data_IF_753940777505
#
_entry.id   IF_753940777505
#
_cell.length_a   1.000
_cell.length_b   1.000
_cell.length_c   1.000
_cell.angle_alpha   90.00
_cell.angle_beta   90.00
_cell.angle_gamma   90.00
#
_symmetry.space_group_name_H-M   'P 1'
#
loop_
_entity.id
_entity.type
_entity.pdbx_description
1 polymer ?
#
# COMPACT_ATOMS: atom_id res chain seq x y z
N UNK A 1 -30.13 -2.60 10.96
CA UNK A 1 -29.32 -3.32 10.14
C UNK A 1 -28.07 -2.39 9.26
N UNK A 2 -26.70 -2.47 9.62
CA UNK A 2 -26.50 -1.52 8.85
C UNK A 2 -25.97 -2.22 7.76
N UNK A 3 -26.30 -1.74 6.56
CA UNK A 3 -25.44 -2.35 5.35
C UNK A 3 -24.12 -1.99 4.62
N UNK A 4 -23.33 -2.79 4.89
CA UNK A 4 -21.81 -2.69 4.19
C UNK A 4 -21.86 -1.46 3.58
N UNK A 5 -20.86 -0.91 4.34
CA UNK A 5 -19.86 0.82 4.57
C UNK A 5 -18.56 0.41 3.40
N UNK A 6 -18.16 -0.77 3.74
CA UNK A 6 -17.02 -1.83 3.28
C UNK A 6 -16.83 -1.38 1.84
N UNK A 7 -17.37 -1.82 0.94
CA UNK A 7 -17.12 -1.77 -0.59
C UNK A 7 -16.63 -0.19 -0.60
N UNK A 8 -17.17 0.75 -0.39
CA UNK A 8 -17.11 2.10 -0.55
C UNK A 8 -15.87 2.81 0.20
N UNK A 9 -15.35 2.42 1.17
CA UNK A 9 -14.23 2.47 2.40
C UNK A 9 -13.30 1.66 1.75
N UNK A 10 -13.07 0.67 1.02
CA UNK A 10 -11.65 -0.44 0.57
C UNK A 10 -11.77 0.30 -0.62
N UNK A 11 -12.34 0.86 -1.72
CA UNK A 11 -12.53 1.82 -3.31
C UNK A 11 -11.70 2.78 -2.77
N UNK A 12 -12.17 3.68 -1.42
CA UNK A 12 -10.96 4.48 -1.34
C UNK A 12 -9.61 4.91 -1.08
N UNK A 13 -9.18 3.54 -0.25
CA UNK A 13 -8.13 3.13 -0.11
C UNK A 13 -7.49 2.47 -1.03
N UNK A 14 -8.10 2.12 -1.45
CA UNK A 14 -7.22 1.82 -3.21
C UNK A 14 -6.70 2.67 -3.80
N UNK A 15 -7.55 3.87 -3.81
CA UNK A 15 -7.33 5.17 -4.59
C UNK A 15 -6.09 6.12 -3.73
N UNK A 16 -6.19 5.86 -2.90
CA UNK A 16 -4.83 6.56 -2.09
C UNK A 16 -3.81 6.11 -2.25
N UNK A 17 -3.95 4.86 -1.77
CA UNK A 17 -2.48 3.92 -2.14
C UNK A 17 -2.23 4.15 -3.67
N UNK A 18 -3.14 4.28 -4.84
CA UNK A 18 -2.72 4.67 -6.03
C UNK A 18 -2.02 6.13 -6.24
N UNK A 19 -2.64 7.09 -5.26
CA UNK A 19 -2.44 8.41 -5.46
C UNK A 19 -0.33 8.08 -4.63
N UNK A 20 -0.38 7.43 -3.29
CA UNK A 20 0.43 7.32 -3.11
C UNK A 20 1.55 7.16 -4.01
N UNK A 21 1.58 5.34 -4.64
CA UNK A 21 2.50 5.06 -5.85
C UNK A 21 2.57 6.03 -6.77
N UNK A 22 2.00 6.39 -7.36
CA UNK A 22 2.22 7.41 -8.35
C UNK A 22 3.27 8.51 -8.17
N UNK A 23 2.56 9.46 -6.39
CA UNK A 23 3.71 10.81 -5.54
C UNK A 23 4.95 10.33 -5.78
N UNK A 24 5.16 9.37 -4.99
CA UNK A 24 6.28 8.41 -3.99
C UNK A 24 7.24 8.23 -6.05
N UNK A 25 6.56 7.89 -7.14
CA UNK A 25 7.14 7.72 -8.02
C UNK A 25 7.87 8.71 -8.56
N UNK A 26 7.17 9.38 -8.77
CA UNK A 26 7.67 10.82 -9.19
C UNK A 26 8.55 11.89 -8.58
N UNK A 27 8.47 11.79 -7.07
CA UNK A 27 9.46 12.05 -6.28
C UNK A 27 10.51 11.44 -6.16
N UNK A 28 10.38 9.91 -6.74
CA UNK A 28 12.16 9.93 -6.19
C UNK A 28 12.58 9.57 -7.75
N UNK A 29 11.74 9.79 -9.21
CA UNK A 29 12.20 9.99 -10.74
C UNK A 29 13.08 11.26 -10.68
N UNK A 30 12.06 12.59 -9.93
CA UNK A 30 13.07 13.66 -9.87
C UNK A 30 14.00 13.98 -8.85
N UNK A 31 14.14 13.15 -7.84
CA UNK A 31 15.41 12.87 -6.78
C UNK A 31 16.22 12.60 -7.78
N UNK A 32 16.50 11.50 -8.48
CA UNK A 32 17.18 10.63 -9.48
C UNK A 32 17.81 11.51 -10.67
N UNK A 33 17.06 12.34 -11.37
CA UNK A 33 17.63 13.13 -12.25
C UNK A 33 18.42 14.29 -10.99
N UNK A 34 18.04 15.08 -10.03
CA UNK A 34 18.45 15.97 -9.26
C UNK A 34 19.83 15.06 -8.94
N UNK A 35 20.00 14.32 -8.34
CA UNK A 35 21.05 13.62 -7.82
C UNK A 35 21.86 13.56 -9.06
N UNK A 36 22.04 13.26 -10.06
CA UNK A 36 23.12 12.55 -11.31
C UNK A 36 23.76 13.92 -11.72
N UNK A 37 22.66 14.92 -11.32
CA UNK A 37 23.52 16.55 -12.53
C UNK A 37 24.20 17.10 -11.07
N UNK A 38 24.16 16.98 -9.61
CA UNK A 38 24.68 17.34 -8.64
C UNK A 38 25.39 16.44 -7.83
N UNK A 39 25.68 15.34 -8.16
CA UNK A 39 27.22 14.68 -7.69
C UNK A 39 28.16 14.14 -8.75
N UNK A 40 29.09 14.40 -8.30
CA UNK A 40 30.66 13.93 -8.75
C UNK A 40 30.60 12.48 -9.61
N UNK A 41 31.73 12.36 -10.31
CA UNK A 41 31.41 10.62 -10.84
C UNK A 41 31.99 9.58 -9.97
N UNK A 42 32.33 10.38 -8.71
CA UNK A 42 32.16 9.07 -7.31
C UNK A 42 31.21 9.34 -6.62
N UNK A 43 29.80 9.71 -6.93
CA UNK A 43 28.39 9.72 -6.55
C UNK A 43 28.90 11.01 -5.07
N UNK A 44 29.74 11.45 -4.88
CA UNK A 44 29.42 13.13 -3.97
C UNK A 44 28.78 13.87 -4.33
N UNK A 45 28.12 14.77 -3.25
CA UNK A 45 27.33 15.85 -3.27
C UNK A 45 28.13 16.94 -3.95
N UNK A 46 28.79 17.81 -5.00
CA UNK A 46 28.97 19.10 -5.50
C UNK A 46 28.55 20.10 -4.29
N UNK A 47 27.52 20.13 -3.32
CA UNK A 47 27.27 20.51 -2.53
C UNK A 47 26.48 19.94 -1.76
N UNK A 48 27.21 19.64 -0.45
CA UNK A 48 26.49 18.53 0.23
C UNK A 48 25.32 19.09 1.05
N UNK A 49 25.73 20.19 1.54
CA UNK A 49 24.26 20.87 3.03
C UNK A 49 23.25 21.24 1.70
N UNK A 50 22.98 21.71 0.22
CA UNK A 50 22.19 22.01 -0.69
C UNK A 50 21.49 20.37 -1.04
N UNK A 51 21.99 19.60 -1.43
CA UNK A 51 21.66 17.89 -1.37
C UNK A 51 21.32 17.55 -0.17
N UNK A 52 21.49 17.71 0.82
CA UNK A 52 21.04 17.08 2.29
C UNK A 52 19.71 17.50 2.22
N UNK A 53 19.62 19.50 2.32
CA UNK A 53 18.55 20.12 2.25
C UNK A 53 17.32 19.33 1.31
N UNK A 54 17.84 19.02 -0.13
CA UNK A 54 16.58 18.74 -0.92
C UNK A 54 16.24 17.12 -0.82
N UNK A 55 17.18 16.68 -0.11
CA UNK A 55 16.91 15.29 -0.02
C UNK A 55 16.05 15.31 1.32
N UNK A 56 15.85 15.77 2.62
CA UNK A 56 14.73 15.99 3.69
C UNK A 56 13.90 16.67 2.85
N UNK A 57 14.01 17.62 2.05
CA UNK A 57 12.36 18.15 1.38
C UNK A 57 11.49 16.76 0.67
N UNK A 58 12.71 16.06 0.13
CA UNK A 58 11.79 14.79 -0.72
C UNK A 58 11.65 14.30 0.20
N UNK A 59 12.23 13.30 1.38
CA UNK A 59 11.48 12.45 2.40
C UNK A 59 10.47 13.23 2.88
N UNK A 60 10.25 14.60 3.43
CA UNK A 60 9.27 15.25 3.64
C UNK A 60 7.85 15.02 3.00
N UNK A 61 8.00 15.13 1.55
CA UNK A 61 6.94 14.73 0.56
C UNK A 61 6.52 13.56 0.15
N UNK A 62 7.57 12.36 0.58
CA UNK A 62 6.85 11.09 0.20
C UNK A 62 6.36 10.79 1.79
N UNK A 63 6.81 10.71 3.19
CA UNK A 63 5.92 10.99 4.26
C UNK A 63 4.56 11.05 4.17
N UNK A 64 4.59 12.88 4.11
CA UNK A 64 3.19 13.38 3.59
C UNK A 64 2.11 13.05 2.80
N UNK A 65 2.95 12.08 1.72
CA UNK A 65 2.35 11.49 0.51
C UNK A 65 1.76 10.06 1.10
N UNK A 66 2.34 9.65 2.26
CA UNK A 66 2.21 8.37 2.52
C UNK A 66 1.00 8.54 4.36
N UNK A 67 0.59 9.74 4.72
CA UNK A 67 -0.43 9.73 5.65
C UNK A 67 -1.85 9.14 5.34
N UNK A 68 -2.28 9.43 4.16
CA UNK A 68 -3.72 9.51 3.19
C UNK A 68 -3.59 7.60 4.01
N UNK A 69 -2.67 7.17 3.75
CA UNK A 69 -2.78 5.87 3.46
C UNK A 69 -2.43 5.09 4.64
N UNK A 70 -2.17 5.84 5.99
CA UNK A 70 -1.71 5.45 7.04
C UNK A 70 -2.57 4.75 7.65
N UNK A 71 -3.50 5.23 8.47
CA UNK A 71 -4.52 4.49 8.94
C UNK A 71 -5.87 3.39 8.14
N UNK A 72 -4.99 3.16 6.85
CA UNK A 72 -6.08 2.07 5.91
C UNK A 72 -5.10 1.22 5.49
N UNK A 73 -3.59 1.58 5.97
CA UNK A 73 -2.51 0.25 5.17
C UNK A 73 -3.09 -1.05 5.75
N UNK A 74 -3.31 -1.32 7.09
CA UNK A 74 -3.45 -2.32 8.06
C UNK A 74 -4.66 -3.63 7.37
N UNK A 75 -6.07 -1.91 6.97
CA UNK A 75 -6.90 -2.79 6.39
C UNK A 75 -7.00 -3.54 4.52
N UNK A 76 -6.44 -2.78 3.84
CA UNK A 76 -5.65 -3.07 2.83
C UNK A 76 -4.94 -4.34 2.91
N UNK A 77 -3.89 -4.71 3.41
CA UNK A 77 -3.25 -5.68 3.50
C UNK A 77 -3.61 -7.11 4.39
N UNK A 78 -4.71 -6.51 5.54
CA UNK A 78 -5.71 -7.59 5.83
C UNK A 78 -6.70 -8.15 4.30
N UNK A 79 -6.76 -7.63 3.68
CA UNK A 79 -7.82 -7.92 2.48
C UNK A 79 -7.16 -8.69 1.21
N UNK A 80 -6.24 -8.11 1.14
CA UNK A 80 -4.85 -8.73 -0.13
C UNK A 80 -4.23 -9.63 0.20
N UNK A 81 -4.24 -10.12 2.13
CA UNK A 81 -4.24 -11.24 2.35
C UNK A 81 -5.28 -12.75 2.05
N UNK A 82 -6.59 -11.86 2.57
CA UNK A 82 -7.85 -12.76 2.56
C UNK A 82 -8.25 -13.03 1.11
N UNK A 83 -8.00 -12.06 -0.02
CA UNK A 83 -7.51 -12.16 -1.51
C UNK A 83 -6.79 -13.45 -2.14
N UNK A 84 -5.89 -13.01 -1.45
CA UNK A 84 -4.21 -14.02 -1.50
C UNK A 84 -4.79 -15.63 -1.73
N UNK A 85 -5.33 -16.11 -0.28
CA UNK A 85 -5.86 -17.68 -0.21
C UNK A 85 -7.20 -17.59 -0.41
N UNK A 86 -7.82 -17.00 -1.20
CA UNK A 86 -9.30 -17.28 -1.94
C UNK A 86 -8.76 -17.73 -3.45
N UNK A 87 -7.43 -17.25 -3.96
CA UNK A 87 -7.43 -16.95 -5.54
C UNK A 87 -6.99 -18.80 -5.65
N UNK A 88 -7.24 -19.07 -6.93
CA UNK A 88 -7.10 -20.15 -7.27
C UNK A 88 -5.58 -20.76 -7.61
N UNK A 89 -5.08 -21.21 -7.90
CA UNK A 89 -4.02 -21.60 -7.69
C UNK A 89 -3.17 -21.08 -8.56
N UNK A 90 -3.07 -21.06 -9.92
CA UNK A 90 -2.78 -20.79 -11.33
C UNK A 90 -2.82 -19.30 -11.64
N UNK A 91 -3.49 -18.36 -10.77
CA UNK A 91 -3.50 -16.83 -10.37
C UNK A 91 -2.76 -15.96 -9.40
N UNK A 92 -2.31 -17.12 -8.53
CA UNK A 92 -1.18 -16.61 -7.67
C UNK A 92 0.42 -16.70 -8.17
N UNK A 93 0.94 -15.34 -8.06
CA UNK A 93 1.94 -15.04 -8.18
C UNK A 93 2.94 -15.59 -6.93
N UNK A 94 3.57 -16.06 -7.03
CA UNK A 94 4.86 -16.30 -5.67
C UNK A 94 5.56 -15.27 -4.93
N UNK A 95 5.30 -13.87 -5.79
CA UNK A 95 6.28 -12.64 -4.97
C UNK A 95 5.25 -12.30 -4.12
N UNK A 96 4.11 -12.13 -4.45
CA UNK A 96 2.62 -11.80 -3.95
C UNK A 96 3.01 -11.82 -2.01
N UNK A 97 3.24 -13.02 -1.55
CA UNK A 97 3.47 -13.61 -0.23
C UNK A 97 4.13 -12.84 0.68
N UNK A 98 5.44 -12.71 0.19
CA UNK A 98 6.74 -12.01 0.92
C UNK A 98 6.37 -10.63 0.25
N UNK A 99 6.34 -9.88 -0.79
CA UNK A 99 5.70 -8.67 -0.90
C UNK A 99 4.80 -8.23 0.33
N UNK A 100 3.49 -9.02 0.84
CA UNK A 100 2.88 -8.20 1.68
C UNK A 100 2.83 -8.99 3.05
N UNK A 101 4.08 -9.69 3.40
CA UNK A 101 5.01 -9.84 4.46
C UNK A 101 5.64 -8.38 4.95
N UNK A 102 6.90 -8.13 3.84
CA UNK A 102 7.94 -6.91 3.58
C UNK A 102 6.35 -5.70 4.04
N UNK A 103 5.72 -5.84 3.50
CA UNK A 103 4.51 -4.05 3.24
C UNK A 103 4.40 -3.92 4.57
N UNK A 104 3.84 -5.38 5.52
CA UNK A 104 3.54 -4.99 6.63
C UNK A 104 4.30 -4.93 7.93
N UNK A 105 5.86 -5.33 7.90
CA UNK A 105 6.65 -5.20 8.28
C UNK A 105 6.76 -3.64 8.60
N UNK A 106 7.13 -2.74 7.15
CA UNK A 106 7.24 -1.78 6.99
C UNK A 106 6.33 -0.83 7.49
N UNK A 107 4.71 -0.98 7.18
CA UNK A 107 3.90 -0.64 8.04
C UNK A 107 4.08 -0.86 9.79
N UNK A 108 3.99 -1.59 10.15
CA UNK A 108 4.09 -1.49 12.07
C UNK A 108 5.73 -0.95 12.10
N UNK A 109 6.68 -1.04 11.84
CA UNK A 109 7.74 0.18 12.09
C UNK A 109 7.10 1.76 11.78
N UNK A 110 6.83 1.92 10.66
CA UNK A 110 6.13 3.11 10.47
C UNK A 110 4.78 3.86 11.43
N UNK A 111 4.50 2.74 11.89
CA UNK A 111 3.62 3.21 13.19
C UNK A 111 4.14 3.37 14.13
N UNK A 112 5.33 3.05 14.50
CA UNK A 112 5.91 2.85 15.55
C UNK A 112 6.80 4.28 15.92
N UNK A 113 7.51 4.46 14.36
CA UNK A 113 8.15 5.48 14.26
C UNK A 113 7.25 7.39 14.17
N UNK A 114 6.01 6.73 14.00
CA UNK A 114 4.97 7.53 14.46
C UNK A 114 4.71 8.21 15.75
N UNK A 115 4.45 7.29 16.78
CA UNK A 115 4.23 7.03 18.28
C UNK A 115 5.77 7.67 18.50
N UNK A 116 6.57 7.22 18.52
CA UNK A 116 8.22 8.04 18.48
C UNK A 116 8.42 9.31 18.04
N UNK A 117 7.78 9.99 17.10
CA UNK A 117 7.63 11.14 16.56
C UNK A 117 6.80 12.29 17.41
N UNK A 118 5.41 11.64 17.77
CA UNK A 118 4.82 12.90 18.64
C UNK A 118 5.36 12.71 20.20
N UNK A 119 5.85 11.74 20.58
CA UNK A 119 6.24 11.40 22.16
C UNK A 119 7.53 12.53 22.05
N UNK A 120 8.01 12.27 20.66
CA UNK A 120 9.86 13.35 21.08
C UNK A 120 9.21 15.14 20.93
N UNK A 121 8.53 15.40 19.59
CA UNK A 121 7.58 16.45 19.49
C UNK A 121 7.12 17.07 20.72
N UNK A 122 6.08 16.33 21.52
CA UNK A 122 5.51 16.84 22.64
C UNK A 122 6.91 16.55 23.78
N UNK A 123 7.91 16.56 23.46
CA UNK A 123 8.79 16.89 24.60
C UNK A 123 9.95 17.73 24.38
N UNK A 124 9.55 18.26 23.30
CA UNK A 124 10.02 19.64 22.93
C UNK A 124 9.96 20.55 23.92
N UNK A 125 10.66 21.90 23.71
CA UNK A 125 10.75 23.31 24.55
C UNK A 125 9.17 23.77 23.29
N UNK A 126 8.53 24.54 24.22
CA UNK A 126 7.15 24.76 24.24
C UNK A 126 7.14 26.19 23.32
N UNK A 127 8.41 26.63 23.11
CA UNK A 127 8.63 27.72 21.98
C UNK A 127 9.40 27.08 20.56
N UNK A 128 9.85 25.51 20.60
CA UNK A 128 10.47 24.82 19.46
C UNK A 128 9.26 24.39 18.35
N UNK A 129 8.55 25.21 18.15
CA UNK A 129 7.85 24.63 16.66
C UNK A 129 8.22 24.49 15.34
N UNK A 130 7.68 24.67 14.11
CA UNK A 130 8.43 24.32 12.50
C UNK A 130 9.45 25.54 12.51
N UNK A 131 10.30 25.29 12.20
CA UNK A 131 11.47 26.24 11.75
C UNK A 131 12.33 26.75 12.88
N UNK A 132 12.03 26.15 14.24
CA UNK A 132 12.78 26.25 15.32
C UNK A 132 14.01 25.40 15.05
N UNK A 133 15.39 25.11 15.46
CA UNK A 133 16.27 23.96 15.20
C UNK A 133 16.40 23.22 15.62
N UNK A 134 15.57 22.79 16.58
CA UNK A 134 15.24 21.99 17.80
C UNK A 134 14.36 20.37 17.21
N UNK A 135 13.47 21.51 16.75
CA UNK A 135 12.14 20.75 15.71
C UNK A 135 12.44 20.20 14.65
N UNK A 136 13.30 21.24 13.61
CA UNK A 136 13.66 21.08 12.44
C UNK A 136 14.94 19.79 12.46
N UNK A 137 15.54 19.49 13.14
CA UNK A 137 16.85 18.52 13.79
C UNK A 137 15.71 16.95 13.98
N UNK A 138 14.85 17.11 15.21
CA UNK A 138 13.83 16.29 15.26
C UNK A 138 13.12 15.11 14.57
N UNK A 139 12.69 16.67 13.60
CA UNK A 139 12.04 15.72 12.24
C UNK A 139 12.59 15.45 11.10
N UNK A 140 14.25 15.79 10.73
CA UNK A 140 15.10 15.32 9.78
C UNK A 140 15.48 14.02 10.54
N UNK A 141 15.37 13.64 11.75
CA UNK A 141 15.78 12.19 12.03
C UNK A 141 14.85 11.30 11.96
N UNK A 142 13.49 11.79 12.23
CA UNK A 142 12.97 11.01 12.07
C UNK A 142 11.81 11.05 10.73
N UNK A 143 12.57 11.18 9.54
CA UNK A 143 11.92 11.11 7.95
C UNK A 143 13.43 10.67 7.85
N UNK A 144 14.63 10.33 8.15
CA UNK A 144 15.73 9.99 7.76
C UNK A 144 15.36 8.07 8.30
N UNK A 145 14.94 7.61 9.38
CA UNK A 145 14.51 6.77 10.29
C UNK A 145 13.53 6.18 9.36
N UNK A 146 12.19 6.87 8.93
CA UNK A 146 11.05 6.48 8.09
C UNK A 146 11.27 6.40 6.60
N UNK A 147 12.56 6.69 6.25
CA UNK A 147 13.04 6.81 4.44
C UNK A 147 12.28 5.41 3.91
N UNK A 148 13.77 4.06 5.01
CA UNK A 148 13.74 2.80 4.31
C UNK A 148 12.24 2.38 4.33
N UNK A 149 11.06 2.02 5.31
CA UNK A 149 10.04 1.79 5.65
C UNK A 149 8.97 2.57 3.86
N UNK A 150 8.90 3.56 3.83
CA UNK A 150 8.12 4.47 2.86
C UNK A 150 8.75 3.70 1.55
N UNK A 151 9.81 3.48 1.42
CA UNK A 151 10.70 2.90 0.04
C UNK A 151 9.92 1.38 0.02
N UNK A 152 10.00 0.72 0.99
CA UNK A 152 9.46 -0.58 1.06
C UNK A 152 8.04 -0.81 0.15
N UNK A 153 7.11 0.28 0.83
CA UNK A 153 5.83 0.96 0.45
C UNK A 153 5.57 1.15 -1.38
N UNK A 154 6.81 1.57 -1.12
CA UNK A 154 6.66 2.55 -2.91
C UNK A 154 6.80 1.47 -3.83
N UNK A 155 7.77 0.50 -3.57
CA UNK A 155 8.27 -0.01 -3.87
C UNK A 155 7.87 -1.43 -4.51
N UNK A 156 7.02 -2.23 -2.93
CA UNK A 156 5.49 -3.25 -3.07
C UNK A 156 4.18 -3.16 -3.13
N UNK A 157 3.96 -1.91 -3.09
CA UNK A 157 2.33 -1.76 -2.98
C UNK A 157 1.58 -1.57 -3.60
N UNK A 158 2.32 -2.10 -5.11
CA UNK A 158 1.41 -2.42 -5.94
C UNK A 158 1.07 -3.38 -6.17
N UNK A 159 1.77 -4.81 -5.32
CA UNK A 159 1.09 -6.05 -5.09
C UNK A 159 -0.19 -6.21 -4.70
N UNK A 160 -0.89 -5.25 -3.73
CA UNK A 160 -1.95 -5.40 -3.21
C UNK A 160 -2.98 -4.87 -4.22
N UNK A 161 -2.78 -3.47 -5.19
CA UNK A 161 -3.44 -3.68 -6.41
C UNK A 161 -3.80 -5.07 -7.42
N UNK A 162 -2.38 -5.55 -7.10
CA UNK A 162 -2.49 -6.75 -8.27
C UNK A 162 -3.38 -7.94 -7.93
N UNK A 163 -3.13 -8.08 -6.58
CA UNK A 163 -3.67 -8.83 -5.72
C UNK A 163 -5.38 -8.73 -5.99
N UNK A 164 -6.20 -7.72 -5.52
CA UNK A 164 -7.24 -6.98 -5.69
C UNK A 164 -7.77 -7.19 -7.59
N UNK A 165 -7.18 -6.94 -8.50
CA UNK A 165 -7.70 -7.25 -9.69
C UNK A 165 -7.72 -8.46 -10.04
N UNK A 166 -6.90 -10.13 -9.28
CA UNK A 166 -6.73 -10.86 -9.87
C UNK A 166 -8.49 -11.46 -9.29
N UNK A 167 -8.18 -11.04 -8.07
CA UNK A 167 -9.57 -11.55 -7.20
C UNK A 167 -10.93 -11.19 -7.69
N UNK A 168 -11.13 -10.08 -8.42
CA UNK A 168 -11.91 -9.57 -8.91
C UNK A 168 -12.28 -10.28 -10.28
N UNK A 169 -11.08 -10.63 -10.88
CA UNK A 169 -11.18 -11.53 -12.22
C UNK A 169 -11.49 -12.96 -12.23
N UNK A 170 -11.11 -13.30 -11.19
CA UNK A 170 -11.70 -14.73 -10.45
C UNK A 170 -13.39 -14.47 -10.07
N UNK A 171 -13.66 -13.61 -9.57
CA UNK A 171 -15.34 -13.75 -8.97
C UNK A 171 -16.12 -13.54 -10.51
N UNK A 172 -15.81 -12.42 -12.08
CA UNK A 172 -16.03 -12.53 -12.64
C UNK A 172 -16.35 -13.73 -13.56
N UNK A 173 -15.54 -14.92 -13.35
CA UNK A 173 -15.52 -15.52 -14.52
C UNK A 173 -16.22 -17.08 -13.99
N UNK A 174 -16.98 -16.92 -13.15
CA UNK A 174 -17.99 -17.68 -12.56
C UNK A 174 -19.31 -17.74 -13.80
N UNK A 175 -19.72 -18.90 -14.68
CA UNK A 175 -20.79 -17.98 -15.06
C UNK A 175 -22.23 -18.96 -14.20
N UNK A 176 -23.21 -18.52 -14.49
CA UNK A 176 -24.41 -19.19 -13.09
C UNK A 176 -24.58 -20.19 -13.99
N UNK A 177 -24.48 -21.38 -12.51
CA UNK A 177 -24.75 -22.53 -12.70
C UNK A 177 -25.98 -23.06 -13.36
N UNK A 178 -26.55 -23.42 -14.63
CA UNK A 178 -27.54 -23.41 -14.82
C UNK A 178 -28.04 -24.81 -13.71
N UNK A 179 -29.03 -23.98 -13.52
CA UNK A 179 -30.32 -24.59 -12.66
C UNK A 179 -30.47 -26.04 -12.92
N UNK A 180 -30.32 -27.17 -12.47
CA UNK A 180 -30.48 -28.26 -13.01
C UNK A 180 -31.91 -28.33 -13.46
N UNK A 181 -32.58 -28.66 -14.56
CA UNK A 181 -34.34 -28.75 -14.83
C UNK A 181 -33.93 -30.25 -14.07
N UNK A 182 -35.49 -29.81 -13.98
CA UNK A 182 -36.54 -31.25 -13.19
C UNK A 182 -36.58 -32.30 -13.75
N UNK A 183 -35.68 -33.61 -13.89
CA UNK A 183 -36.13 -34.79 -14.14
C UNK A 183 -37.39 -34.77 -14.38
N UNK A 184 -37.79 -34.95 -16.14
CA UNK A 184 -39.04 -35.82 -16.32
C UNK A 184 -39.57 -36.80 -15.59
N UNK A 185 -40.52 -37.52 -15.09
CA UNK A 185 -40.78 -38.89 -14.31
C UNK A 185 -41.35 -39.28 -15.76
N UNK A 186 -40.32 -40.29 -16.12
CA UNK A 186 -40.69 -41.19 -17.00
C UNK A 186 -42.14 -41.79 -16.92
N UNK A 187 -43.00 -41.56 -18.30
CA UNK A 187 -44.35 -42.08 -17.70
C UNK A 187 -44.34 -43.79 -18.36
N UNK A 188 -44.56 -44.87 -17.43
CA UNK A 188 -44.32 -46.15 -17.15
C UNK A 188 -45.37 -46.95 -18.60
N UNK A 189 -44.99 -47.43 -18.88
CA UNK A 189 -45.99 -47.91 -19.96
C UNK A 189 -46.93 -49.33 -19.21
N UNK A 190 -47.90 -49.25 -20.01
CA UNK A 190 -48.94 -49.95 -19.07
C UNK A 190 -49.52 -51.22 -20.26
N UNK A 191 -49.15 -52.67 -19.63
CA UNK A 191 -49.26 -53.98 -20.40
C UNK A 191 -51.22 -54.09 -20.57
N UNK A 192 -50.91 -54.23 -21.76
CA UNK A 192 -52.54 -54.47 -22.82
C UNK A 192 -53.03 -55.74 -21.75
N UNK A 193 -54.01 -56.21 -21.89
CA UNK A 193 -55.05 -57.46 -21.59
C UNK A 193 -56.33 -57.54 -21.97
N UNK A 194 -56.29 -58.51 -23.49
CA UNK A 194 -57.31 -59.15 -23.33
C UNK A 194 -58.82 -58.34 -23.69
#
# INVERSE_FOLDING_TARGET
>A
MPTSSIPSAHRALLRDLHRFLRESDRLLAAWRAYSEEYTDLDGWPVDEDAYNRRATTRDAAVAESFEALREGGHHLLATARSQLVLLPAGAVQSRWAWQLTGLQDALDRLDTLHEEWLTTRDGLPLNAGPGAPAFDKARAAHLSEAQAPLNEWATHGHAIREINKAARSATSGFPPRPAAAPARAGTRPQPARR
#
